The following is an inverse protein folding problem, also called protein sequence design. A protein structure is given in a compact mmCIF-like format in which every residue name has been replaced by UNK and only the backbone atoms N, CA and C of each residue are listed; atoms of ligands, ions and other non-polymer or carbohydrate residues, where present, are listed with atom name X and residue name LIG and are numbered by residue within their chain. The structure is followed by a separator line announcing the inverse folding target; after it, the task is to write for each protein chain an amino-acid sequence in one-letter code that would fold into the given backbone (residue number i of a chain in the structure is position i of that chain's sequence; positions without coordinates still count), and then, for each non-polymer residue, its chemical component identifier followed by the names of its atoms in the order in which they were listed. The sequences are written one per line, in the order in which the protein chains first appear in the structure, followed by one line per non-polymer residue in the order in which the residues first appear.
data_IF_993340152007
#
_entry.id   IF_993340152007
#
_cell.length_a   1.000
_cell.length_b   1.000
_cell.length_c   1.000
_cell.angle_alpha   90.00
_cell.angle_beta   90.00
_cell.angle_gamma   90.00
#
_symmetry.space_group_name_H-M   'P 1'
#
loop_
_entity.id
_entity.type
_entity.pdbx_description
1 polymer ?
#
# COMPACT_ATOMS: atom_id res chain seq x y z
N UNK A 1 44.01 54.26 -20.37
CA UNK A 1 43.13 54.30 -21.95
C UNK A 1 43.84 53.63 -23.38
N UNK A 2 43.69 52.45 -23.31
CA UNK A 2 44.37 51.96 -24.35
C UNK A 2 43.20 50.96 -25.12
N UNK A 3 42.83 51.34 -26.62
CA UNK A 3 42.07 51.23 -27.21
C UNK A 3 42.06 49.40 -27.60
N UNK A 4 41.01 48.76 -27.66
CA UNK A 4 39.69 48.25 -29.23
C UNK A 4 40.43 47.39 -29.86
N UNK A 5 39.96 46.33 -30.16
CA UNK A 5 39.44 46.02 -32.06
C UNK A 5 38.79 44.90 -31.61
N UNK A 6 37.49 44.57 -31.76
CA UNK A 6 36.52 43.60 -32.49
C UNK A 6 36.28 43.67 -33.79
N UNK A 7 36.26 43.69 -35.26
CA UNK A 7 35.62 43.56 -36.06
C UNK A 7 34.77 42.36 -36.22
N UNK A 8 33.78 42.49 -37.25
CA UNK A 8 32.40 42.31 -37.45
C UNK A 8 32.13 41.46 -38.54
N UNK A 9 30.54 41.32 -38.35
CA UNK A 9 29.58 40.73 -39.09
C UNK A 9 29.76 40.85 -40.80
N UNK A 10 29.25 39.05 -41.55
CA UNK A 10 28.26 39.18 -41.98
C UNK A 10 28.28 38.58 -43.45
N UNK A 11 27.54 37.78 -44.25
CA UNK A 11 26.71 36.82 -44.35
C UNK A 11 26.47 36.00 -45.45
N UNK A 12 25.25 35.34 -45.31
CA UNK A 12 24.49 34.70 -46.90
C UNK A 12 24.84 33.78 -47.61
N UNK A 13 23.37 32.86 -47.83
CA UNK A 13 23.72 32.58 -49.32
C UNK A 13 23.86 31.20 -48.96
N UNK A 14 22.44 30.21 -49.58
CA UNK A 14 21.25 30.01 -50.29
C UNK A 14 22.45 29.01 -51.08
N UNK A 15 21.88 27.36 -51.03
CA UNK A 15 21.45 26.98 -52.87
C UNK A 15 20.85 25.29 -52.06
N UNK A 16 19.96 24.73 -52.64
CA UNK A 16 19.70 23.66 -52.76
C UNK A 16 19.24 24.10 -54.25
N UNK A 17 19.16 23.46 -55.67
CA UNK A 17 19.03 21.69 -55.35
C UNK A 17 19.94 21.05 -56.47
N UNK A 18 20.36 19.81 -55.91
CA UNK A 18 20.37 18.30 -56.85
C UNK A 18 19.39 17.38 -56.81
N UNK A 19 18.36 16.91 -57.70
CA UNK A 19 18.10 15.55 -58.33
C UNK A 19 19.06 14.93 -59.23
N UNK A 20 19.00 13.95 -59.17
CA UNK A 20 19.68 12.92 -60.11
C UNK A 20 19.92 11.75 -59.35
N UNK A 21 19.81 10.27 -60.46
CA UNK A 21 18.42 9.90 -60.49
C UNK A 21 17.49 8.66 -59.80
N UNK A 22 16.49 8.26 -60.50
CA UNK A 22 16.12 6.52 -59.61
C UNK A 22 17.30 5.84 -60.20
N UNK A 23 17.43 4.75 -59.19
CA UNK A 23 17.14 3.35 -59.38
C UNK A 23 16.22 2.40 -58.65
N UNK A 24 15.73 1.25 -59.58
CA UNK A 24 14.31 0.52 -59.38
C UNK A 24 14.23 -0.11 -57.76
N UNK A 25 13.42 0.96 -57.14
CA UNK A 25 13.33 -0.09 -55.79
C UNK A 25 12.02 -0.76 -55.61
N UNK A 26 12.61 -2.02 -56.68
CA UNK A 26 11.45 -2.74 -56.92
C UNK A 26 11.72 -4.13 -56.32
N UNK A 27 13.03 -4.47 -55.64
CA UNK A 27 13.49 -6.34 -55.14
C UNK A 27 13.03 -6.13 -54.06
N UNK A 28 13.58 -5.40 -52.58
CA UNK A 28 13.27 -5.62 -51.45
C UNK A 28 11.65 -6.21 -51.16
N UNK A 29 11.10 -5.51 -51.43
CA UNK A 29 9.50 -5.60 -50.80
C UNK A 29 8.96 -7.17 -51.25
N UNK A 30 9.21 -7.33 -52.75
CA UNK A 30 8.23 -8.36 -53.75
C UNK A 30 9.04 -9.75 -52.68
N UNK A 31 10.56 -9.88 -51.99
CA UNK A 31 10.58 -10.87 -51.00
C UNK A 31 10.15 -10.98 -49.76
N UNK A 32 9.87 -9.88 -49.05
CA UNK A 32 9.47 -9.57 -47.82
C UNK A 32 8.04 -10.22 -47.94
N UNK A 33 7.24 -10.32 -48.73
CA UNK A 33 5.45 -10.57 -49.03
C UNK A 33 5.78 -12.24 -49.46
N UNK A 34 6.78 -12.66 -50.16
CA UNK A 34 6.81 -14.02 -50.59
C UNK A 34 6.96 -14.81 -49.28
N UNK A 35 8.29 -14.33 -48.53
CA UNK A 35 8.19 -14.99 -47.50
C UNK A 35 7.25 -15.02 -46.32
N UNK A 36 6.58 -14.02 -45.80
CA UNK A 36 5.30 -13.46 -45.04
C UNK A 36 4.25 -14.58 -45.78
N UNK A 37 4.05 -14.89 -47.18
CA UNK A 37 3.06 -15.76 -47.58
C UNK A 37 3.42 -17.44 -47.46
N UNK A 38 4.38 -17.61 -47.03
CA UNK A 38 5.24 -19.11 -46.87
C UNK A 38 4.90 -18.82 -46.20
N UNK A 39 4.60 -18.61 -44.84
CA UNK A 39 4.70 -18.96 -43.27
C UNK A 39 3.59 -19.61 -42.91
N UNK A 40 2.43 -19.52 -43.87
CA UNK A 40 1.25 -20.75 -43.13
C UNK A 40 0.67 -19.82 -42.45
N UNK A 41 0.99 -18.37 -41.88
CA UNK A 41 0.07 -17.17 -40.63
C UNK A 41 -0.42 -16.29 -41.59
N UNK A 42 -1.96 -16.21 -41.31
CA UNK A 42 -2.39 -14.89 -41.63
C UNK A 42 -2.49 -13.71 -41.08
N UNK A 43 -1.60 -13.11 -41.37
CA UNK A 43 -0.71 -12.04 -40.94
C UNK A 43 -2.17 -10.50 -40.90
N UNK A 44 -2.60 -11.20 -41.85
CA UNK A 44 -3.83 -9.61 -42.07
C UNK A 44 -4.50 -10.06 -40.24
N UNK A 45 -5.03 -11.65 -39.74
CA UNK A 45 -5.49 -11.59 -38.73
C UNK A 45 -4.66 -11.50 -37.37
N UNK A 46 -3.32 -11.40 -37.80
CA UNK A 46 -2.57 -10.72 -36.41
C UNK A 46 -2.10 -8.82 -36.59
N UNK A 47 -2.68 -8.04 -37.23
CA UNK A 47 -3.05 -6.75 -37.16
C UNK A 47 -4.11 -6.28 -36.23
N UNK A 48 -3.66 -5.60 -35.48
CA UNK A 48 -4.87 -5.21 -34.33
C UNK A 48 -5.30 -3.86 -35.30
N UNK A 49 -6.62 -3.83 -35.15
CA UNK A 49 -7.28 -2.53 -36.03
C UNK A 49 -6.83 -1.39 -35.41
N UNK A 50 -6.47 0.14 -36.13
CA UNK A 50 -6.30 1.26 -36.02
C UNK A 50 -6.35 1.67 -34.53
N UNK A 51 -7.79 1.34 -34.38
CA UNK A 51 -8.40 1.78 -33.01
C UNK A 51 -8.25 0.62 -31.57
N UNK A 52 -7.37 0.09 -31.69
CA UNK A 52 -7.08 -1.16 -30.51
C UNK A 52 -6.26 -0.19 -29.90
N UNK A 53 -6.71 0.95 -28.64
CA UNK A 53 -6.70 1.33 -27.49
C UNK A 53 -7.40 0.32 -26.69
N UNK A 54 -6.16 -0.65 -26.34
CA UNK A 54 -6.68 -1.18 -25.06
C UNK A 54 -6.92 -0.59 -24.19
N UNK A 55 -8.47 -0.67 -23.70
CA UNK A 55 -8.70 0.01 -22.24
C UNK A 55 -8.17 -0.55 -21.02
N UNK A 56 -7.03 -0.51 -20.96
CA UNK A 56 -6.09 -0.68 -19.88
C UNK A 56 -6.87 0.09 -18.33
N UNK A 57 -8.25 -0.34 -18.12
CA UNK A 57 -8.45 -0.07 -16.73
C UNK A 57 -7.64 -0.67 -15.82
N UNK A 58 -6.63 0.01 -15.00
CA UNK A 58 -6.10 -0.24 -14.13
C UNK A 58 -6.82 -0.15 -12.72
N UNK A 59 -7.10 -1.64 -12.01
CA UNK A 59 -7.98 -1.19 -11.43
C UNK A 59 -6.85 -1.88 -10.21
N UNK A 60 -6.64 -0.16 -9.15
CA UNK A 60 -5.72 -0.36 -7.81
C UNK A 60 -6.72 -1.47 -7.07
N UNK A 61 -5.69 -2.42 -6.96
CA UNK A 61 -5.80 -3.30 -5.82
C UNK A 61 -5.31 -3.14 -4.37
N UNK A 62 -6.29 -3.37 -3.90
CA UNK A 62 -6.03 -2.78 -1.75
C UNK A 62 -4.98 -3.36 -1.54
N UNK A 63 -3.78 -3.12 -1.19
CA UNK A 63 -2.80 -3.93 -0.64
C UNK A 63 -3.24 -4.42 0.97
N UNK A 64 -2.54 -5.36 1.41
CA UNK A 64 -2.82 -5.89 2.98
C UNK A 64 -2.80 -5.07 3.95
N UNK A 65 -3.86 -4.78 4.64
CA UNK A 65 -3.58 -3.92 5.49
C UNK A 65 -2.23 -4.00 6.82
N UNK A 66 -1.51 -3.60 7.24
CA UNK A 66 -0.11 -3.85 8.20
C UNK A 66 -0.65 -3.76 9.77
N UNK A 67 -0.78 -5.35 10.23
CA UNK A 67 -1.44 -5.19 11.81
C UNK A 67 0.07 -4.40 13.05
N UNK A 68 0.05 -2.88 12.64
CA UNK A 68 0.94 -2.62 13.35
C UNK A 68 0.40 -0.77 13.00
N UNK A 69 0.95 -0.53 14.20
CA UNK A 69 1.10 1.06 14.26
C UNK A 69 1.39 1.90 13.27
N UNK A 70 1.05 3.16 12.40
CA UNK A 70 1.63 3.89 11.76
C UNK A 70 3.48 3.98 11.80
N UNK A 71 4.26 3.69 10.98
CA UNK A 71 5.64 4.40 11.86
C UNK A 71 5.84 5.70 12.44
N UNK A 72 7.04 5.84 12.80
CA UNK A 72 7.20 6.94 13.98
C UNK A 72 7.27 8.27 12.61
N UNK A 73 7.42 7.92 11.44
CA UNK A 73 7.98 9.07 10.47
C UNK A 73 6.90 9.71 10.01
N UNK A 74 5.69 9.17 9.97
CA UNK A 74 4.65 9.30 8.74
C UNK A 74 3.24 9.82 9.79
N UNK A 75 2.97 10.48 9.47
CA UNK A 75 1.58 11.17 9.58
C UNK A 75 0.18 10.29 9.02
N UNK A 76 -0.71 10.24 10.27
CA UNK A 76 -1.51 9.03 9.73
C UNK A 76 -3.16 10.06 9.92
N UNK A 77 -4.42 9.39 9.88
CA UNK A 77 -5.57 10.20 9.92
C UNK A 77 -6.30 8.14 10.74
N UNK A 78 -7.89 8.85 11.11
CA UNK A 78 -8.37 7.31 11.86
C UNK A 78 -9.66 7.99 11.47
N UNK A 79 -10.66 7.23 11.22
CA UNK A 79 -12.34 7.13 11.31
C UNK A 79 -13.17 6.43 12.11
N UNK A 80 -14.16 7.11 12.77
CA UNK A 80 -15.06 6.17 14.07
C UNK A 80 -15.71 5.01 13.07
N UNK A 81 -16.13 4.72 11.86
CA UNK A 81 -16.64 3.92 11.29
C UNK A 81 -15.53 2.67 10.58
N UNK A 82 -14.33 2.81 11.32
CA UNK A 82 -12.96 2.04 10.92
C UNK A 82 -12.56 1.66 12.17
N UNK A 83 -13.21 1.26 13.13
CA UNK A 83 -13.09 0.16 14.55
C UNK A 83 -13.95 -0.27 15.08
N UNK A 84 -13.12 -0.86 15.46
CA UNK A 84 -14.45 -2.49 16.43
C UNK A 84 -13.16 -3.23 17.49
N UNK A 85 -14.08 -3.21 18.56
CA UNK A 85 -13.31 -4.46 19.45
C UNK A 85 -13.56 -5.63 18.77
N UNK A 86 -12.23 -6.18 19.16
CA UNK A 86 -11.87 -8.09 18.74
C UNK A 86 -11.20 -8.78 19.70
N UNK A 87 -11.20 -9.74 19.64
CA UNK A 87 -10.02 -10.46 20.79
C UNK A 87 -8.86 -10.92 19.72
N UNK A 88 -7.94 -10.53 19.89
CA UNK A 88 -6.50 -11.33 19.27
C UNK A 88 -5.54 -12.24 20.37
N UNK A 89 -4.67 -13.26 19.88
CA UNK A 89 -4.11 -14.00 20.63
C UNK A 89 -2.34 -13.75 19.66
N UNK A 90 -1.83 -13.71 20.96
CA UNK A 90 -0.09 -13.08 19.93
C UNK A 90 0.64 -14.07 20.84
N UNK A 91 1.24 -14.38 19.36
CA UNK A 91 1.93 -15.87 19.66
C UNK A 91 3.65 -15.08 19.39
N UNK A 92 4.77 -15.54 20.32
CA UNK A 92 5.95 -15.26 19.34
C UNK A 92 6.74 -16.99 19.43
N UNK A 93 6.71 -17.05 18.27
CA UNK A 93 7.66 -17.98 17.53
C UNK A 93 9.26 -17.87 16.81
N UNK A 94 9.74 -18.11 17.13
CA UNK A 94 11.44 -17.89 16.29
C UNK A 94 11.97 -16.36 16.65
N UNK A 95 11.01 -15.63 17.13
CA UNK A 95 11.42 -14.40 17.47
C UNK A 95 10.27 -13.27 16.58
N UNK A 96 9.81 -13.73 15.57
CA UNK A 96 8.47 -13.36 15.19
C UNK A 96 7.16 -13.54 15.88
N UNK A 97 6.87 -12.14 16.14
CA UNK A 97 5.51 -12.12 16.48
C UNK A 97 4.51 -12.10 15.96
N UNK A 98 3.59 -13.01 15.74
CA UNK A 98 2.35 -13.38 15.05
C UNK A 98 1.12 -13.32 15.98
N UNK A 99 0.04 -12.07 15.14
CA UNK A 99 -1.58 -11.99 16.16
C UNK A 99 -2.13 -12.73 15.17
N UNK A 100 -3.32 -13.78 15.60
CA UNK A 100 -4.04 -13.96 15.08
C UNK A 100 -5.52 -13.76 16.04
N UNK A 101 -6.67 -13.51 14.97
CA UNK A 101 -7.89 -13.03 15.37
C UNK A 101 -8.59 -14.77 15.87
N UNK A 102 -9.06 -13.90 16.88
CA UNK A 102 -10.32 -15.39 17.52
C UNK A 102 -11.62 -14.72 17.62
N UNK A 103 -12.24 -15.27 17.38
CA UNK A 103 -14.08 -15.08 17.54
C UNK A 103 -14.51 -15.30 18.75
N UNK A 104 -15.31 -14.71 19.52
CA UNK A 104 -15.66 -14.84 20.75
C UNK A 104 -16.16 -15.72 21.56
N UNK A 105 -16.74 -16.71 20.29
CA UNK A 105 -17.06 -17.89 20.91
C UNK A 105 -16.12 -19.01 21.20
N UNK A 106 -15.01 -18.78 20.51
CA UNK A 106 -13.56 -19.41 20.69
C UNK A 106 -12.74 -19.03 22.19
N UNK A 107 -12.89 -17.53 22.46
CA UNK A 107 -12.46 -16.62 23.57
C UNK A 107 -13.19 -17.12 24.96
N UNK A 108 -14.38 -17.20 24.85
CA UNK A 108 -15.38 -17.57 26.01
C UNK A 108 -14.91 -19.24 26.40
N UNK A 109 -14.50 -20.18 25.38
CA UNK A 109 -14.57 -20.99 25.37
C UNK A 109 -13.05 -21.90 25.97
N UNK A 110 -12.24 -20.69 26.07
CA UNK A 110 -10.53 -20.92 26.58
C UNK A 110 -10.34 -19.60 27.47
N UNK A 111 -10.95 -19.30 28.83
CA UNK A 111 -11.18 -18.26 29.82
C UNK A 111 -9.79 -18.53 30.45
N UNK A 112 -8.94 -19.53 30.67
CA UNK A 112 -7.57 -19.82 31.43
C UNK A 112 -6.33 -19.49 30.21
N UNK A 113 -6.71 -18.74 29.02
CA UNK A 113 -5.54 -18.88 28.19
C UNK A 113 -5.28 -17.11 28.10
N UNK A 114 -4.72 -16.46 29.07
CA UNK A 114 -4.02 -15.25 29.31
C UNK A 114 -3.80 -14.67 28.24
N UNK A 115 -2.89 -15.24 26.84
CA UNK A 115 -2.38 -14.73 25.35
C UNK A 115 -4.05 -13.94 25.07
N UNK A 116 -4.98 -14.86 25.00
CA UNK A 116 -5.99 -14.05 24.72
C UNK A 116 -6.83 -12.84 25.15
N UNK A 117 -6.59 -11.60 24.61
CA UNK A 117 -6.54 -10.39 25.08
C UNK A 117 -7.84 -9.32 24.35
N UNK A 118 -8.99 -8.92 24.54
CA UNK A 118 -9.60 -7.87 23.89
C UNK A 118 -9.13 -6.53 23.72
N UNK A 119 -8.98 -6.72 22.17
CA UNK A 119 -8.26 -4.95 21.60
C UNK A 119 -9.39 -4.50 21.32
N UNK A 120 -9.04 -2.82 20.82
CA UNK A 120 -9.69 -2.17 19.87
C UNK A 120 -8.73 -1.52 18.89
N UNK A 121 -9.41 -2.90 17.65
CA UNK A 121 -8.75 -2.42 16.14
C UNK A 121 -8.67 -1.02 15.63
N UNK A 122 -8.08 -0.13 15.61
CA UNK A 122 -8.38 1.21 14.58
C UNK A 122 -7.27 0.67 12.91
N UNK A 123 -8.46 1.40 12.17
CA UNK A 123 -7.76 1.70 10.80
C UNK A 123 -7.69 3.03 10.89
N UNK A 124 -5.83 3.42 10.58
CA UNK A 124 -4.90 4.29 10.30
C UNK A 124 -4.74 4.32 8.90
N UNK A 125 -5.06 5.30 8.47
CA UNK A 125 -4.30 6.17 6.78
C UNK A 125 -3.40 7.06 6.79
N UNK A 126 -2.04 6.38 6.42
CA UNK A 126 -1.08 7.41 6.47
C UNK A 126 -1.04 8.60 5.21
N UNK A 127 -0.60 9.70 5.12
CA UNK A 127 -0.71 10.51 3.63
C UNK A 127 -0.35 10.09 2.69
N UNK A 128 0.92 9.10 2.96
CA UNK A 128 1.14 8.07 1.64
C UNK A 128 0.25 7.30 1.09
N UNK A 129 -0.96 7.16 1.72
CA UNK A 129 -1.84 6.03 1.43
C UNK A 129 -2.08 5.23 1.89
N UNK A 130 -0.62 4.73 2.96
CA UNK A 130 -0.33 3.38 4.01
C UNK A 130 -1.78 3.01 4.69
N UNK A 131 -1.71 1.92 4.41
CA UNK A 131 -3.22 1.62 5.31
C UNK A 131 -2.69 0.56 6.36
N UNK A 132 -2.76 0.51 7.84
CA UNK A 132 -2.31 0.26 9.38
C UNK A 132 -3.74 -0.39 9.89
N UNK A 133 -4.08 -1.28 10.67
CA UNK A 133 -4.74 -1.69 11.68
C UNK A 133 -3.73 -1.45 12.85
N UNK A 134 -4.24 -0.67 14.01
CA UNK A 134 -3.43 -0.02 15.10
C UNK A 134 -4.46 -1.16 16.35
N UNK A 135 -4.07 -1.85 17.00
CA UNK A 135 -4.38 -2.85 18.11
C UNK A 135 -4.12 -1.98 19.04
N UNK A 136 -5.02 -1.41 20.31
CA UNK A 136 -5.43 -0.86 20.94
C UNK A 136 -5.56 -1.79 22.31
N UNK A 137 -5.26 -1.94 23.41
CA UNK A 137 -5.63 -2.61 24.86
C UNK A 137 -7.24 -2.31 24.88
N UNK A 138 -7.96 -3.10 25.42
CA UNK A 138 -9.08 -2.72 25.58
C UNK A 138 -9.28 -2.72 27.29
N UNK A 139 -9.49 -1.72 27.56
CA UNK A 139 -9.21 -1.31 29.32
C UNK A 139 -8.04 -1.81 30.09
N UNK A 140 -7.45 -1.17 29.01
CA UNK A 140 -5.42 -0.78 29.54
C UNK A 140 -5.38 0.40 30.17
N UNK A 141 -5.09 0.56 31.70
CA UNK A 141 -4.95 1.65 32.02
C UNK A 141 -3.33 1.82 32.27
N UNK A 142 -2.57 1.24 31.32
CA UNK A 142 -1.31 1.99 31.15
C UNK A 142 -0.66 3.14 30.26
N UNK A 143 0.14 3.67 30.50
CA UNK A 143 -0.03 5.29 29.57
C UNK A 143 0.50 4.80 28.42
N UNK A 144 0.94 3.42 28.05
CA UNK A 144 0.95 3.30 26.75
C UNK A 144 -0.50 3.07 25.61
N UNK A 145 -1.49 2.72 26.41
CA UNK A 145 -2.86 2.30 25.99
C UNK A 145 -3.14 3.85 26.03
N UNK A 146 -3.04 4.43 26.87
CA UNK A 146 -3.85 5.58 27.22
C UNK A 146 -3.22 6.77 25.82
N UNK A 147 -2.26 6.69 25.95
CA UNK A 147 -1.78 7.90 24.55
C UNK A 147 -1.80 7.52 23.27
N UNK A 148 -2.12 5.99 23.06
CA UNK A 148 -2.72 5.41 21.72
C UNK A 148 -3.60 5.61 21.75
N UNK A 149 -5.40 5.94 22.59
CA UNK A 149 -6.55 6.10 22.71
C UNK A 149 -6.55 7.55 22.25
N UNK A 150 -5.96 8.32 22.85
CA UNK A 150 -5.62 9.99 22.54
C UNK A 150 -4.91 10.24 20.93
N UNK A 151 -4.16 9.72 20.95
CA UNK A 151 -3.23 9.40 19.86
C UNK A 151 -4.44 9.36 18.12
N UNK A 152 -5.26 8.19 18.66
CA UNK A 152 -6.36 8.05 17.68
C UNK A 152 -7.64 8.65 17.65
N UNK A 153 -7.79 9.65 18.91
CA UNK A 153 -8.27 10.49 18.81
C UNK A 153 -8.60 11.63 17.92
N UNK A 154 -7.12 11.98 18.32
CA UNK A 154 -7.02 13.45 17.85
C UNK A 154 -6.31 12.96 16.17
N UNK A 155 -6.31 11.76 15.89
CA UNK A 155 -6.26 11.45 14.16
C UNK A 155 -7.49 11.89 13.70
N UNK A 156 -8.70 11.59 14.33
CA UNK A 156 -10.12 11.48 13.68
C UNK A 156 -10.31 13.08 13.45
N UNK A 157 -9.30 14.35 13.77
CA UNK A 157 -9.43 15.59 13.45
C UNK A 157 -8.78 16.05 12.45
N UNK A 158 -7.10 15.82 12.94
CA UNK A 158 -6.11 16.30 12.33
C UNK A 158 -5.41 15.17 12.13
N UNK A 159 -3.92 15.81 11.06
CA UNK A 159 -3.24 14.67 10.71
C UNK A 159 -2.21 14.39 12.15
N UNK A 160 -1.72 13.47 11.91
CA UNK A 160 -0.90 12.75 13.75
C UNK A 160 0.14 11.78 13.26
N UNK A 161 0.98 12.00 13.81
CA UNK A 161 1.91 11.45 13.94
C UNK A 161 2.68 10.72 15.32
N UNK A 162 2.59 9.48 15.55
CA UNK A 162 2.61 8.75 17.06
C UNK A 162 4.26 8.32 16.99
N UNK A 163 5.17 8.89 17.82
CA UNK A 163 6.14 8.22 18.32
C UNK A 163 6.51 7.85 19.99
N UNK A 164 6.85 6.36 19.74
CA UNK A 164 7.05 5.62 20.97
C UNK A 164 8.32 6.47 21.36
N UNK A 165 8.20 6.53 23.12
CA UNK A 165 9.36 8.04 23.92
C UNK A 165 9.35 6.63 24.83
N UNK A 166 10.45 5.86 25.19
CA UNK A 166 10.32 5.01 26.22
C UNK A 166 11.10 5.53 27.09
N UNK A 167 11.53 6.82 27.06
CA UNK A 167 12.12 7.55 28.63
C UNK A 167 10.14 8.43 29.42
N UNK A 168 9.21 8.23 28.61
CA UNK A 168 8.35 8.82 29.43
C UNK A 168 7.32 7.33 29.47
N UNK A 169 7.09 6.09 28.63
CA UNK A 169 6.20 5.12 29.20
C UNK A 169 5.19 5.52 28.23
N UNK A 170 5.22 6.25 26.81
CA UNK A 170 4.25 6.65 26.26
C UNK A 170 4.35 6.94 24.64
N UNK A 171 3.09 7.71 24.16
CA UNK A 171 3.48 7.96 22.99
C UNK A 171 3.38 9.40 22.82
N UNK A 172 4.52 9.82 22.55
CA UNK A 172 4.53 11.20 21.79
C UNK A 172 3.63 11.62 20.88
N UNK A 173 2.59 12.47 20.87
CA UNK A 173 1.41 12.60 19.45
C UNK A 173 2.14 14.30 18.83
N UNK A 174 2.03 14.24 17.90
CA UNK A 174 2.31 15.38 17.13
C UNK A 174 2.08 15.46 16.40
N UNK A 175 1.42 16.57 16.20
CA UNK A 175 -0.47 17.37 15.46
C UNK A 175 0.30 18.27 14.11
N UNK A 176 0.19 18.10 12.92
CA UNK A 176 0.57 18.78 12.25
C UNK A 176 -0.27 20.14 11.80
N UNK A 177 0.09 21.16 11.50
CA UNK A 177 -0.33 22.14 11.55
C UNK A 177 -0.52 22.58 10.47
N UNK A 178 -1.68 23.33 9.84
CA UNK A 178 -2.04 23.64 7.95
C UNK A 178 -1.78 23.25 6.75
N UNK A 179 -2.62 21.71 7.60
CA UNK A 179 -2.59 20.59 6.43
C UNK A 179 -3.89 20.07 6.47
N UNK A 180 -4.80 20.66 5.69
CA UNK A 180 -6.43 20.77 5.34
C UNK A 180 -6.52 19.20 4.28
N UNK A 181 -5.64 19.03 3.78
CA UNK A 181 -5.53 17.63 2.85
C UNK A 181 -7.01 16.52 3.76
N UNK A 182 -7.42 15.82 3.06
CA UNK A 182 -8.25 14.67 3.59
C UNK A 182 -7.32 13.84 2.73
N UNK A 183 -7.66 12.47 4.08
CA UNK A 183 -6.79 11.32 4.07
C UNK A 183 -7.81 10.40 2.84
N UNK A 184 -7.08 9.96 1.81
CA UNK A 184 -7.78 9.17 0.78
C UNK A 184 -8.83 7.44 1.42
N UNK A 185 -9.25 7.88 2.05
CA UNK A 185 -10.01 6.92 2.68
C UNK A 185 -10.48 5.54 1.76
N UNK A 186 -9.91 4.43 2.43
CA UNK A 186 -10.57 3.47 1.49
C UNK A 186 -11.92 2.93 1.21
N UNK A 187 -12.11 2.60 0.32
CA UNK A 187 -13.58 2.20 -0.25
C UNK A 187 -14.32 1.42 0.14
N UNK A 188 -12.88 0.24 1.02
CA UNK A 188 -13.69 -0.93 1.98
C UNK A 188 -14.11 -0.72 3.12
N UNK A 189 -15.24 -1.79 3.10
CA UNK A 189 -15.60 -1.65 5.00
C UNK A 189 -14.60 -1.98 6.03
N UNK A 190 -14.92 -1.55 6.95
CA UNK A 190 -13.98 -2.36 8.04
C UNK A 190 -13.78 -3.65 7.87
N UNK A 191 -15.11 -4.70 8.28
CA UNK A 191 -14.77 -5.85 7.83
C UNK A 191 -14.30 -6.57 6.68
N UNK A 192 -13.65 -5.75 5.78
CA UNK A 192 -12.89 -6.04 4.73
C UNK A 192 -11.52 -6.13 5.05
N UNK A 193 -11.29 -4.25 5.58
CA UNK A 193 -10.13 -4.49 6.01
C UNK A 193 -9.71 -5.17 7.09
N UNK A 194 -10.41 -5.74 7.89
CA UNK A 194 -10.22 -6.80 9.13
C UNK A 194 -9.83 -8.22 8.30
N UNK A 195 -11.23 -8.51 7.49
CA UNK A 195 -10.64 -10.11 6.69
C UNK A 195 -9.21 -9.63 6.17
N UNK A 196 -8.93 -9.12 5.22
CA UNK A 196 -7.60 -9.15 4.27
C UNK A 196 -6.32 -9.08 5.41
N UNK A 197 -6.53 -7.93 6.52
CA UNK A 197 -5.30 -7.55 7.26
C UNK A 197 -4.93 -9.57 7.95
N UNK A 198 -6.19 -10.28 8.76
CA UNK A 198 -6.05 -11.38 9.29
C UNK A 198 -6.06 -12.97 8.52
N UNK A 199 -6.32 -12.46 7.02
CA UNK A 199 -6.20 -13.29 6.05
C UNK A 199 -5.23 -14.84 6.73
N UNK A 200 -5.91 -16.13 6.63
CA UNK A 200 -4.73 -16.67 7.28
C UNK A 200 -4.82 -16.95 8.80
N UNK A 201 -5.18 -16.10 9.37
CA UNK A 201 -4.81 -16.03 10.60
C UNK A 201 -5.78 -15.64 11.99
N UNK A 202 -6.90 -16.82 11.39
CA UNK A 202 -8.44 -16.53 12.48
C UNK A 202 -8.33 -18.16 12.92
N UNK A 203 -8.39 -17.65 14.19
CA UNK A 203 -8.14 -19.40 15.61
C UNK A 203 -9.76 -19.60 15.36
N UNK A 204 -10.75 -20.30 14.04
CA UNK A 204 -11.78 -20.69 14.59
C UNK A 204 -12.47 -21.47 14.87
N UNK A 205 -11.62 -22.40 15.43
CA UNK A 205 -11.74 -23.76 16.37
C UNK A 205 -10.51 -24.46 17.32
N UNK A 206 -11.47 -24.78 17.95
CA UNK A 206 -10.67 -25.49 19.12
C UNK A 206 -9.04 -26.62 19.15
N UNK A 207 -9.69 -27.18 17.89
CA UNK A 207 -8.30 -27.92 17.21
C UNK A 207 -6.96 -27.28 16.38
N UNK A 208 -7.13 -26.04 16.55
CA UNK A 208 -6.00 -24.82 16.11
C UNK A 208 -4.89 -25.04 16.40
N UNK A 209 -3.85 -25.41 15.24
CA UNK A 209 -2.76 -25.87 15.80
C UNK A 209 -2.15 -25.06 17.01
N UNK A 210 -1.96 -23.77 16.84
CA UNK A 210 -1.60 -22.53 18.23
C UNK A 210 -2.31 -23.05 19.62
N UNK A 211 -3.68 -23.20 19.35
CA UNK A 211 -4.16 -23.89 20.82
C UNK A 211 -3.56 -24.96 21.22
N UNK A 212 -3.87 -26.32 20.36
CA UNK A 212 -2.93 -27.14 20.55
C UNK A 212 -1.45 -27.23 21.30
N UNK A 213 -0.91 -26.35 20.49
CA UNK A 213 0.83 -25.63 20.84
C UNK A 213 0.90 -25.55 22.14
N UNK A 214 -0.63 -24.05 22.93
CA UNK A 214 -0.72 -23.53 24.01
C UNK A 214 -0.81 -24.69 24.81
N UNK A 215 -1.58 -25.34 24.62
CA UNK A 215 -2.03 -26.38 25.60
C UNK A 215 -1.27 -27.40 25.86
N UNK A 216 0.49 -27.58 25.38
CA UNK A 216 1.23 -28.18 25.71
C UNK A 216 1.20 -29.88 24.63
N UNK A 217 -0.22 -29.77 23.91
CA UNK A 217 -0.52 -31.15 23.16
C UNK A 217 0.35 -31.48 21.73
N UNK A 218 1.51 -30.82 21.60
CA UNK A 218 2.22 -30.65 20.82
C UNK A 218 3.61 -30.37 20.78
#
# INVERSE_FOLDING_TARGET
MSKKSTPPLEPDNNKAPKESPSAPEQSADSQAVEAASQSGYDWNSMLLPEDAAGDFRTTEVPGVPRLKRPPNTQFFRTRKGHCGNIYTLETDYDGERTVYLVPPLIAEQLPEEAAIKPKRAVVCVTREGGQHLWLISLGGTDTWTQSAIKATELAEKQWVRATSSRSLGEYRCVTAEGIDEQPKWPKESFIDILSRAFDGRVIDTLNHAIIRQLKGLE
#
